data_IF_265459030474
#
_entry.id   IF_265459030474
#
_cell.length_a   1.000
_cell.length_b   1.000
_cell.length_c   1.000
_cell.angle_alpha   90.00
_cell.angle_beta   90.00
_cell.angle_gamma   90.00
#
_symmetry.space_group_name_H-M   'P 1'
#
loop_
_entity.id
_entity.type
_entity.pdbx_description
1 polymer ?
#
# COMPACT_ATOMS: atom_id res chain seq x y z
N UNK A 1 -27.38 6.01 78.51
CA UNK A 1 -28.16 5.61 78.88
C UNK A 1 -29.08 5.78 77.53
N UNK A 2 -29.65 4.48 76.75
CA UNK A 2 -31.06 4.28 76.50
C UNK A 2 -31.14 5.28 74.59
N UNK A 3 -31.04 5.27 73.63
CA UNK A 3 -32.12 3.57 73.15
C UNK A 3 -32.02 3.78 71.70
N UNK A 4 -32.59 2.81 71.27
CA UNK A 4 -32.89 2.49 69.40
C UNK A 4 -33.50 3.55 69.46
N UNK A 5 -34.24 3.55 67.93
CA UNK A 5 -34.87 2.57 67.11
C UNK A 5 -34.39 3.10 65.63
N UNK A 6 -35.15 1.89 65.05
CA UNK A 6 -34.77 1.53 63.62
C UNK A 6 -36.02 2.58 62.63
N UNK A 7 -36.04 2.88 61.56
CA UNK A 7 -36.62 2.79 60.54
C UNK A 7 -35.79 2.97 58.98
N UNK A 8 -36.34 2.21 58.15
CA UNK A 8 -35.91 2.25 56.79
C UNK A 8 -36.67 2.71 55.88
N UNK A 9 -36.31 3.97 54.95
CA UNK A 9 -37.14 4.32 53.68
C UNK A 9 -36.49 3.94 52.34
N UNK A 10 -37.24 3.64 52.10
CA UNK A 10 -36.86 3.37 50.09
C UNK A 10 -35.89 4.67 49.86
N UNK A 11 -35.02 4.33 48.80
CA UNK A 11 -34.36 5.57 48.52
C UNK A 11 -34.37 5.27 46.86
N UNK A 12 -35.41 5.61 46.18
CA UNK A 12 -35.77 5.65 44.73
C UNK A 12 -34.50 6.66 43.80
N UNK A 13 -33.46 5.61 43.47
CA UNK A 13 -33.06 6.58 41.88
C UNK A 13 -33.53 7.38 41.40
N UNK A 14 -33.51 8.76 41.22
CA UNK A 14 -33.94 8.97 40.33
C UNK A 14 -33.29 9.51 39.14
N UNK A 15 -32.88 8.67 37.88
CA UNK A 15 -32.10 8.95 37.17
C UNK A 15 -32.73 9.95 36.09
N UNK A 16 -31.75 11.00 36.32
CA UNK A 16 -31.85 12.14 35.40
C UNK A 16 -31.74 12.04 33.99
N UNK A 17 -32.31 12.32 32.69
CA UNK A 17 -31.25 11.68 31.51
C UNK A 17 -31.32 13.43 31.32
N UNK A 18 -29.85 13.07 30.90
CA UNK A 18 -29.41 14.61 30.29
C UNK A 18 -29.56 14.33 28.87
N UNK A 19 -30.23 15.98 28.41
CA UNK A 19 -30.86 15.99 27.22
C UNK A 19 -30.07 17.09 26.70
N UNK A 20 -29.44 17.31 25.17
CA UNK A 20 -28.57 18.35 24.87
C UNK A 20 -29.32 19.29 24.32
N UNK A 21 -29.26 20.11 24.14
CA UNK A 21 -29.55 21.77 24.27
C UNK A 21 -30.99 21.86 22.91
N UNK A 22 -30.58 20.71 22.13
CA UNK A 22 -32.07 20.39 21.10
C UNK A 22 -32.48 19.45 21.58
N UNK A 23 -32.82 19.18 22.94
CA UNK A 23 -34.06 17.92 23.33
C UNK A 23 -34.48 16.34 23.26
N UNK A 24 -33.19 16.50 22.71
CA UNK A 24 -32.99 14.80 21.91
C UNK A 24 -31.98 14.22 23.03
N UNK A 25 -32.44 13.18 23.33
CA UNK A 25 -31.90 11.99 24.83
C UNK A 25 -30.41 11.21 24.31
N UNK A 26 -29.78 11.04 24.80
CA UNK A 26 -28.78 10.36 24.32
C UNK A 26 -28.79 8.86 24.50
N UNK A 27 -28.25 8.07 23.37
CA UNK A 27 -28.79 6.52 23.76
C UNK A 27 -27.33 6.17 24.78
N UNK A 28 -28.23 5.36 25.80
CA UNK A 28 -26.84 4.64 26.19
C UNK A 28 -26.92 3.78 25.70
N UNK A 29 -25.24 2.78 25.37
CA UNK A 29 -25.02 1.59 25.25
C UNK A 29 -24.75 0.85 25.95
N UNK A 30 -26.05 -0.46 25.99
CA UNK A 30 -26.15 -1.21 26.50
C UNK A 30 -25.48 -2.18 25.66
N UNK A 31 -24.55 -3.72 26.04
CA UNK A 31 -23.45 -4.68 25.36
C UNK A 31 -24.49 -5.61 25.30
N UNK A 32 -24.21 -6.56 23.95
CA UNK A 32 -24.74 -7.76 24.30
C UNK A 32 -25.99 -8.23 23.50
N UNK A 33 -26.10 -8.13 22.67
CA UNK A 33 -26.80 -9.36 21.82
C UNK A 33 -27.31 -8.68 20.38
N UNK A 34 -26.25 -9.71 19.72
CA UNK A 34 -26.37 -9.45 18.10
C UNK A 34 -27.20 -10.64 17.84
N UNK A 35 -28.41 -10.93 17.84
CA UNK A 35 -29.50 -11.64 17.16
C UNK A 35 -28.84 -11.91 15.74
N UNK A 36 -28.34 -12.49 15.09
CA UNK A 36 -28.71 -12.83 13.93
C UNK A 36 -29.71 -13.13 12.98
N UNK A 37 -30.14 -12.69 12.53
CA UNK A 37 -31.66 -12.36 11.88
C UNK A 37 -31.50 -12.94 10.50
N UNK A 38 -32.07 -14.83 10.09
CA UNK A 38 -31.60 -15.73 8.92
C UNK A 38 -32.85 -15.54 8.33
N UNK A 39 -33.38 -14.08 7.88
CA UNK A 39 -34.11 -14.08 6.64
C UNK A 39 -33.81 -12.68 5.75
N UNK A 40 -32.91 -13.38 5.18
CA UNK A 40 -33.27 -11.82 3.64
C UNK A 40 -31.47 -12.30 2.87
N UNK A 41 -31.22 -13.58 2.26
CA UNK A 41 -30.46 -14.12 1.83
C UNK A 41 -30.99 -14.34 0.03
N UNK A 42 -31.89 -13.87 -0.39
CA UNK A 42 -32.46 -14.06 -1.68
C UNK A 42 -32.81 -13.13 -2.73
N UNK A 43 -32.20 -11.64 -2.41
CA UNK A 43 -31.77 -10.50 -3.67
C UNK A 43 -30.31 -10.15 -3.58
N UNK A 44 -29.52 -11.05 -4.11
CA UNK A 44 -28.36 -10.59 -4.24
C UNK A 44 -28.33 -10.86 -6.02
N UNK A 45 -28.92 -10.11 -7.00
CA UNK A 45 -28.48 -10.62 -8.32
C UNK A 45 -27.28 -10.91 -8.20
N UNK A 46 -27.04 -12.23 -9.25
CA UNK A 46 -25.47 -12.72 -9.35
C UNK A 46 -24.36 -11.29 -10.29
N UNK A 47 -23.17 -10.76 -9.59
CA UNK A 47 -22.65 -9.93 -10.38
C UNK A 47 -22.36 -11.25 -11.34
N UNK A 48 -21.84 -10.26 -12.82
CA UNK A 48 -21.34 -11.45 -14.26
C UNK A 48 -19.65 -11.60 -14.21
N UNK A 49 -19.90 -13.28 -13.43
CA UNK A 49 -18.65 -13.63 -13.80
C UNK A 49 -17.70 -13.63 -15.23
N UNK A 50 -17.31 -12.88 -15.04
CA UNK A 50 -16.36 -12.50 -16.17
C UNK A 50 -14.72 -12.10 -15.84
N UNK A 51 -14.08 -13.30 -15.61
CA UNK A 51 -12.82 -13.86 -15.13
C UNK A 51 -12.29 -14.18 -14.39
N UNK A 52 -13.13 -15.65 -14.70
CA UNK A 52 -12.36 -17.10 -14.18
C UNK A 52 -12.03 -17.70 -15.45
N UNK A 53 -10.62 -18.23 -15.65
CA UNK A 53 -10.20 -19.60 -16.96
C UNK A 53 -11.51 -20.42 -16.60
N UNK A 54 -12.34 -20.68 -17.77
CA UNK A 54 -12.75 -21.94 -17.96
C UNK A 54 -12.06 -23.19 -17.56
N UNK A 55 -12.89 -24.21 -16.57
CA UNK A 55 -11.83 -25.35 -16.61
C UNK A 55 -12.85 -26.16 -17.66
N UNK A 56 -12.11 -26.67 -18.78
CA UNK A 56 -12.75 -27.08 -19.55
C UNK A 56 -13.73 -28.52 -18.89
N UNK A 57 -14.82 -28.49 -19.01
CA UNK A 57 -15.24 -29.40 -19.19
C UNK A 57 -14.85 -30.99 -19.74
N UNK A 58 -14.32 -31.76 -19.00
CA UNK A 58 -13.85 -33.10 -19.79
C UNK A 58 -14.83 -34.33 -19.29
N UNK A 59 -16.15 -34.06 -19.45
CA UNK A 59 -16.44 -34.95 -19.70
C UNK A 59 -18.19 -34.96 -20.22
N UNK A 60 -18.40 -35.19 -21.36
CA UNK A 60 -19.30 -36.01 -22.56
C UNK A 60 -18.21 -35.80 -23.74
N UNK A 61 -17.74 -37.43 -23.89
CA UNK A 61 -18.03 -38.12 -24.97
C UNK A 61 -17.72 -39.31 -24.65
N UNK A 62 -19.24 -39.84 -24.70
CA UNK A 62 -19.61 -41.23 -24.85
C UNK A 62 -19.96 -41.54 -26.48
N UNK A 63 -19.28 -42.07 -26.71
CA UNK A 63 -18.59 -42.78 -28.10
C UNK A 63 -18.19 -43.94 -28.07
N UNK A 64 -18.86 -44.52 -28.49
CA UNK A 64 -18.97 -46.06 -28.52
C UNK A 64 -17.73 -47.07 -28.90
N UNK A 65 -17.48 -47.89 -28.24
CA UNK A 65 -16.57 -49.39 -28.36
C UNK A 65 -16.02 -49.14 -29.85
N UNK A 66 -14.19 -48.78 -29.99
CA UNK A 66 -13.62 -50.04 -31.04
C UNK A 66 -12.02 -50.27 -30.30
N UNK A 67 -12.26 -51.47 -30.57
CA UNK A 67 -11.00 -51.66 -29.33
C UNK A 67 -10.05 -52.04 -30.75
N UNK A 68 -9.29 -51.29 -30.46
CA UNK A 68 -7.68 -51.30 -30.88
C UNK A 68 -6.61 -51.46 -29.63
N UNK A 69 -6.00 -52.38 -29.47
CA UNK A 69 -4.88 -52.70 -28.04
C UNK A 69 -3.54 -51.85 -29.13
N UNK A 70 -2.37 -50.76 -27.94
CA UNK A 70 -1.76 -50.72 -28.08
C UNK A 70 -1.47 -48.95 -28.51
N UNK A 71 -1.59 -48.53 -27.73
CA UNK A 71 -0.27 -47.57 -27.04
C UNK A 71 -0.73 -46.65 -26.14
N UNK A 72 0.15 -47.09 -24.78
CA UNK A 72 -0.07 -46.07 -23.70
C UNK A 72 -0.12 -44.53 -24.12
N UNK A 73 -1.11 -43.41 -23.76
CA UNK A 73 -0.87 -42.73 -23.62
C UNK A 73 0.12 -41.53 -23.18
N UNK A 74 0.79 -40.98 -23.98
CA UNK A 74 2.14 -40.31 -23.63
C UNK A 74 1.48 -39.08 -22.49
N UNK A 75 2.12 -39.16 -21.35
CA UNK A 75 2.26 -38.59 -20.53
C UNK A 75 2.25 -37.34 -20.33
N UNK A 76 1.26 -36.51 -21.65
CA UNK A 76 2.09 -35.06 -21.60
C UNK A 76 2.55 -33.76 -20.12
N UNK A 77 3.30 -33.68 -20.52
CA UNK A 77 3.67 -32.97 -18.83
C UNK A 77 2.78 -31.62 -18.59
N UNK A 78 2.16 -31.58 -17.75
CA UNK A 78 1.50 -30.39 -17.80
C UNK A 78 2.27 -30.02 -17.32
N UNK A 79 3.18 -28.71 -17.66
CA UNK A 79 3.96 -27.56 -17.60
C UNK A 79 3.01 -26.48 -18.28
N UNK A 80 1.96 -26.62 -17.21
CA UNK A 80 1.33 -24.84 -17.05
C UNK A 80 2.56 -24.11 -16.90
N UNK A 81 2.86 -23.48 -17.82
CA UNK A 81 3.82 -22.38 -17.25
C UNK A 81 2.56 -21.52 -16.24
N UNK A 82 3.27 -21.23 -15.01
CA UNK A 82 2.88 -20.79 -13.99
C UNK A 82 3.07 -19.14 -13.89
N UNK A 83 1.69 -18.53 -14.74
CA UNK A 83 1.53 -16.86 -15.29
C UNK A 83 2.67 -16.43 -13.91
N UNK A 84 3.85 -15.87 -13.75
CA UNK A 84 4.52 -14.86 -12.94
C UNK A 84 3.78 -14.20 -12.58
N UNK A 85 3.67 -13.77 -11.45
CA UNK A 85 2.99 -12.42 -10.81
C UNK A 85 3.83 -11.44 -10.51
N UNK A 86 3.77 -10.46 -11.93
CA UNK A 86 4.75 -9.46 -11.83
C UNK A 86 3.95 -8.23 -11.15
N UNK A 87 4.47 -7.35 -9.86
CA UNK A 87 3.82 -6.41 -9.22
C UNK A 87 4.88 -5.12 -9.76
N UNK A 88 3.99 -3.94 -9.94
CA UNK A 88 4.86 -2.54 -10.25
C UNK A 88 4.74 -1.99 -8.77
N UNK A 89 5.71 -1.23 -8.04
CA UNK A 89 5.96 -0.22 -6.97
C UNK A 89 6.15 0.94 -7.45
N UNK A 90 5.00 1.50 -7.38
CA UNK A 90 5.10 2.98 -8.17
C UNK A 90 5.05 4.04 -7.23
N UNK A 91 6.41 5.48 -7.24
CA UNK A 91 6.31 6.39 -6.20
C UNK A 91 6.87 7.28 -7.10
N UNK A 92 7.23 8.86 -7.07
CA UNK A 92 8.26 9.50 -6.88
C UNK A 92 9.65 9.34 -6.36
N UNK A 93 10.07 8.59 -5.45
CA UNK A 93 10.79 8.39 -4.95
C UNK A 93 11.94 9.44 -4.52
N UNK A 94 11.45 10.18 -4.29
CA UNK A 94 12.04 11.85 -3.68
C UNK A 94 12.22 12.58 -3.22
N UNK A 95 12.97 12.43 -1.68
CA UNK A 95 13.91 10.45 -2.03
C UNK A 95 13.41 10.00 -1.67
N UNK A 96 13.88 8.37 -2.06
CA UNK A 96 13.66 7.26 -1.49
C UNK A 96 14.02 7.12 0.30
N UNK A 97 13.45 6.08 0.79
CA UNK A 97 12.71 6.52 2.37
C UNK A 97 13.02 5.56 2.87
N UNK A 98 13.10 4.87 4.11
CA UNK A 98 13.25 3.50 4.74
C UNK A 98 12.29 2.90 4.85
N UNK A 99 10.83 3.61 4.66
CA UNK A 99 9.45 3.38 4.64
C UNK A 99 9.32 2.59 3.02
N UNK A 100 9.89 3.33 2.23
CA UNK A 100 9.52 2.75 0.68
C UNK A 100 10.60 1.29 0.96
N UNK A 101 11.94 1.78 1.23
CA UNK A 101 11.98 -0.09 1.75
C UNK A 101 11.32 -1.45 2.47
N UNK A 102 10.78 -0.80 3.49
CA UNK A 102 10.21 -1.88 3.98
C UNK A 102 8.98 -2.39 3.15
N UNK A 103 7.99 -1.47 2.51
CA UNK A 103 6.86 -1.96 1.62
C UNK A 103 7.79 -2.77 0.68
N UNK A 104 8.52 -2.46 0.06
CA UNK A 104 9.29 -3.18 -1.17
C UNK A 104 9.76 -4.13 -0.42
N UNK A 105 10.34 -4.55 0.51
CA UNK A 105 10.65 -5.68 0.75
C UNK A 105 9.57 -6.94 1.25
N UNK A 106 8.73 -6.14 1.66
CA UNK A 106 7.33 -6.60 2.37
C UNK A 106 6.61 -7.62 0.58
N UNK A 107 6.69 -6.79 -0.24
CA UNK A 107 6.44 -6.70 -1.58
C UNK A 107 6.83 -8.01 -2.14
N UNK A 108 8.37 -8.19 -1.92
CA UNK A 108 9.13 -9.61 -2.53
C UNK A 108 8.85 -10.49 -2.05
N UNK A 109 8.20 -10.82 -1.25
CA UNK A 109 7.62 -11.78 -0.57
C UNK A 109 5.79 -12.14 -0.71
N UNK A 110 5.10 -11.49 -1.70
CA UNK A 110 3.55 -11.39 -2.35
C UNK A 110 3.92 -11.92 -3.82
N UNK A 111 4.93 -11.95 -4.66
CA UNK A 111 5.11 -11.37 -6.18
C UNK A 111 6.34 -12.47 -6.68
N UNK A 112 5.95 -12.87 -7.84
CA UNK A 112 7.50 -13.46 -8.12
C UNK A 112 8.59 -12.50 -8.93
N UNK A 113 8.22 -11.39 -9.47
CA UNK A 113 8.67 -10.25 -9.48
C UNK A 113 8.38 -9.05 -9.07
N UNK A 114 9.26 -8.09 -9.17
CA UNK A 114 9.07 -6.79 -8.66
C UNK A 114 9.44 -5.80 -9.80
N UNK A 115 8.62 -4.10 -9.93
CA UNK A 115 9.38 -3.37 -10.51
C UNK A 115 9.36 -1.92 -9.51
N UNK A 116 10.15 -1.92 -9.23
CA UNK A 116 10.39 -0.37 -8.81
C UNK A 116 10.29 0.49 -9.54
N UNK A 117 8.99 1.60 -9.71
CA UNK A 117 8.69 2.25 -11.66
C UNK A 117 8.72 3.72 -10.59
N UNK A 118 9.78 4.01 -10.48
CA UNK A 118 10.52 5.43 -10.28
C UNK A 118 9.34 6.55 -11.83
N UNK A 119 8.16 6.97 -11.03
CA UNK A 119 7.27 7.83 -12.25
C UNK A 119 7.58 9.64 -11.36
N UNK A 120 6.76 10.38 -12.20
CA UNK A 120 6.76 12.12 -12.54
C UNK A 120 5.66 12.35 -11.71
N UNK A 121 5.44 13.27 -10.53
CA UNK A 121 4.26 13.31 -10.19
C UNK A 121 4.33 14.88 -10.32
N UNK A 122 3.58 15.06 -11.68
CA UNK A 122 3.59 16.97 -12.14
C UNK A 122 3.36 17.80 -11.36
N UNK A 123 2.67 17.46 -10.26
CA UNK A 123 2.28 18.71 -9.25
C UNK A 123 3.29 18.75 -8.11
N UNK A 124 4.37 18.51 -8.55
CA UNK A 124 5.66 18.53 -7.39
C UNK A 124 6.95 18.82 -8.10
N UNK A 125 7.67 19.84 -7.07
CA UNK A 125 8.96 19.77 -7.50
C UNK A 125 9.84 19.11 -7.38
N UNK A 126 10.67 18.49 -8.22
CA UNK A 126 11.55 17.71 -7.77
C UNK A 126 12.86 17.50 -7.22
N UNK A 127 13.49 17.36 -6.11
CA UNK A 127 14.59 17.15 -5.68
C UNK A 127 16.33 16.77 -6.42
N UNK A 128 15.41 15.20 -6.99
CA UNK A 128 16.55 14.41 -7.48
C UNK A 128 16.02 14.72 -8.60
N UNK A 129 16.89 14.34 -10.01
CA UNK A 129 16.86 14.02 -11.20
C UNK A 129 16.45 12.66 -11.40
N UNK A 130 15.56 12.26 -12.46
CA UNK A 130 15.65 11.02 -12.60
C UNK A 130 16.97 10.43 -12.70
N UNK A 131 17.80 10.17 -13.16
CA UNK A 131 19.19 9.98 -13.23
C UNK A 131 19.57 9.51 -11.76
N UNK A 132 19.59 10.73 -10.27
CA UNK A 132 19.96 10.13 -9.66
C UNK A 132 19.10 9.42 -8.55
N UNK A 133 17.61 9.45 -8.53
CA UNK A 133 16.65 8.71 -8.27
C UNK A 133 16.44 7.27 -8.57
N UNK A 134 17.10 7.28 -9.57
CA UNK A 134 17.45 5.57 -10.08
C UNK A 134 18.63 5.27 -9.99
N UNK A 135 19.54 6.07 -9.96
CA UNK A 135 20.97 5.53 -9.36
C UNK A 135 20.87 5.35 -7.81
N UNK A 136 20.01 6.15 -7.14
CA UNK A 136 19.94 5.87 -5.45
C UNK A 136 19.20 4.57 -5.15
N UNK A 137 18.26 4.33 -6.26
CA UNK A 137 17.22 3.26 -6.07
C UNK A 137 18.25 2.18 -5.99
N UNK A 138 19.04 1.88 -7.09
CA UNK A 138 19.49 0.86 -7.65
C UNK A 138 20.34 0.41 -6.85
N UNK A 139 20.58 1.12 -6.00
CA UNK A 139 22.16 1.03 -5.56
C UNK A 139 21.43 0.16 -4.32
N UNK A 140 20.27 1.02 -3.33
CA UNK A 140 19.46 0.44 -2.61
C UNK A 140 18.80 -1.06 -2.49
N UNK A 141 17.81 -1.32 -3.77
CA UNK A 141 17.97 -2.43 -4.07
C UNK A 141 19.02 -3.53 -4.41
N UNK A 142 19.83 -3.28 -4.78
CA UNK A 142 21.24 -3.99 -5.03
C UNK A 142 21.92 -4.35 -3.65
N UNK A 143 22.18 -3.76 -2.51
CA UNK A 143 22.05 -4.05 -1.10
C UNK A 143 20.82 -4.57 -0.50
N UNK A 144 19.94 -4.52 -0.66
CA UNK A 144 18.52 -5.17 -0.06
C UNK A 144 18.53 -6.27 -0.30
N UNK A 145 19.00 -6.98 -1.91
CA UNK A 145 19.34 -8.39 -2.41
C UNK A 145 20.12 -9.18 -2.17
N UNK A 146 21.19 -8.40 -1.87
CA UNK A 146 22.67 -8.83 -1.23
C UNK A 146 22.27 -9.37 0.25
N UNK A 147 21.92 -8.57 1.19
CA UNK A 147 21.46 -8.32 2.44
C UNK A 147 20.35 -9.78 2.42
N UNK A 148 18.95 -9.62 1.66
CA UNK A 148 18.33 -10.78 1.98
C UNK A 148 17.88 -11.21 0.53
N UNK A 149 18.92 -12.38 0.01
CA UNK A 149 18.78 -13.28 -1.42
C UNK A 149 17.58 -13.56 -1.42
N UNK A 150 16.57 -13.94 -0.08
CA UNK A 150 15.32 -15.02 -0.39
C UNK A 150 14.01 -13.86 -0.83
N UNK A 151 13.07 -14.18 -1.71
CA UNK A 151 12.00 -13.88 -2.39
C UNK A 151 11.88 -13.17 -3.75
N UNK A 152 11.06 -12.56 -4.18
CA UNK A 152 11.19 -11.72 -5.69
C UNK A 152 12.14 -10.69 -6.30
N UNK A 153 12.94 -11.03 -7.14
CA UNK A 153 13.88 -9.97 -7.67
C UNK A 153 13.15 -8.82 -8.12
N UNK A 154 13.80 -7.72 -8.21
CA UNK A 154 13.77 -6.21 -8.13
C UNK A 154 14.36 -5.25 -9.23
N UNK A 155 13.63 -5.26 -10.38
CA UNK A 155 13.86 -4.34 -11.20
C UNK A 155 14.08 -2.95 -10.56
N UNK A 156 14.86 -1.93 -11.12
CA UNK A 156 14.67 -0.46 -10.94
C UNK A 156 14.58 -0.32 -12.21
N UNK A 157 13.28 0.82 -12.57
CA UNK A 157 12.81 1.53 -13.73
C UNK A 157 12.29 2.91 -13.87
N UNK A 158 12.23 3.46 -14.45
CA UNK A 158 11.58 4.99 -14.88
C UNK A 158 10.38 4.80 -15.65
N UNK A 159 9.57 5.29 -15.54
CA UNK A 159 8.28 5.48 -16.80
C UNK A 159 7.82 7.32 -16.66
N UNK A 160 7.47 7.11 -17.95
CA UNK A 160 7.07 8.85 -18.30
C UNK A 160 5.29 8.70 -18.47
N UNK A 161 4.36 9.17 -18.61
CA UNK A 161 2.93 8.71 -18.86
C UNK A 161 2.48 8.45 -17.21
N UNK A 162 1.04 7.73 -18.01
CA UNK A 162 0.03 6.97 -17.43
C UNK A 162 0.66 6.01 -15.93
N UNK A 163 0.70 6.01 -15.00
CA UNK A 163 1.07 4.53 -14.20
C UNK A 163 0.64 3.08 -14.95
N UNK A 164 -1.05 3.48 -15.13
CA UNK A 164 -1.58 2.46 -15.40
C UNK A 164 -1.50 1.87 -17.23
N UNK A 165 -0.82 2.27 -18.04
CA UNK A 165 -0.23 2.41 -19.27
C UNK A 165 1.14 1.51 -19.07
N UNK A 166 1.86 2.01 -18.44
CA UNK A 166 3.15 1.56 -17.82
C UNK A 166 2.84 0.35 -17.15
N UNK A 167 2.14 -0.45 -16.32
CA UNK A 167 1.78 -1.22 -15.87
C UNK A 167 1.33 -2.47 -16.92
N UNK A 168 0.12 -1.95 -17.76
CA UNK A 168 0.12 -2.75 -18.83
C UNK A 168 0.95 -3.47 -19.99
N UNK A 169 1.97 -2.27 -20.25
CA UNK A 169 3.32 -2.40 -20.97
C UNK A 169 3.94 -3.66 -20.69
N UNK A 170 4.25 -2.86 -19.48
CA UNK A 170 5.54 -4.47 -18.73
C UNK A 170 4.75 -6.14 -18.57
N UNK A 171 3.27 -6.01 -18.47
CA UNK A 171 2.62 -7.34 -18.29
C UNK A 171 2.23 -7.20 -16.50
N UNK A 172 2.49 -6.10 -15.61
CA UNK A 172 1.91 -6.42 -14.10
C UNK A 172 0.56 -6.36 -14.29
N UNK A 173 0.79 -7.68 -13.08
CA UNK A 173 -1.12 -8.16 -12.86
C UNK A 173 -1.23 -7.19 -11.33
N UNK A 174 -0.58 -6.37 -10.95
CA UNK A 174 -0.84 -5.00 -9.80
C UNK A 174 0.17 -4.25 -9.79
N UNK A 175 -0.73 -3.12 -9.03
CA UNK A 175 0.00 -1.48 -8.38
C UNK A 175 -0.25 -1.79 -7.18
N UNK A 176 1.38 -1.83 -6.82
CA UNK A 176 1.62 -1.40 -4.94
C UNK A 176 1.96 -0.60 -4.71
N UNK A 177 0.91 -0.06 -3.52
CA UNK A 177 1.19 1.03 -3.10
C UNK A 177 1.32 0.73 -1.49
N UNK A 178 2.36 1.86 -0.78
CA UNK A 178 2.23 1.28 0.62
C UNK A 178 1.62 3.08 1.19
N UNK A 179 0.80 2.20 2.43
CA UNK A 179 0.16 2.68 3.14
C UNK A 179 0.12 3.08 4.48
N UNK A 180 0.38 4.72 4.87
CA UNK A 180 1.17 4.70 5.85
C UNK A 180 0.24 5.21 7.33
N UNK A 181 -0.92 5.75 7.10
CA UNK A 181 -2.15 5.87 7.79
C UNK A 181 -3.39 6.03 6.76
N UNK A 182 -4.49 6.34 7.91
CA UNK A 182 -5.47 6.43 7.54
C UNK A 182 -5.91 7.94 6.70
N UNK A 183 -4.82 8.74 6.78
CA UNK A 183 -4.81 9.96 5.90
C UNK A 183 -4.66 9.49 4.31
N UNK A 184 -3.60 8.57 4.13
CA UNK A 184 -3.07 7.74 2.88
C UNK A 184 -4.15 7.36 2.54
N UNK A 185 -4.64 6.43 2.88
CA UNK A 185 -5.68 5.50 2.69
C UNK A 185 -6.87 6.15 1.82
N UNK A 186 -7.52 6.79 2.07
CA UNK A 186 -8.96 7.38 1.09
C UNK A 186 -8.25 8.13 -0.16
N UNK A 187 -7.27 8.92 -0.40
CA UNK A 187 -6.57 9.10 -1.36
C UNK A 187 -5.68 7.74 -2.83
N UNK A 188 -5.21 6.83 -1.79
CA UNK A 188 -4.92 6.02 -2.80
C UNK A 188 -6.16 4.76 -2.71
N UNK A 189 -6.87 4.97 -1.94
CA UNK A 189 -8.34 3.79 -2.75
C UNK A 189 -9.25 4.60 -3.73
N UNK A 190 -8.82 6.12 -3.55
CA UNK A 190 -9.49 6.78 -5.26
C UNK A 190 -8.85 6.70 -6.09
N UNK A 191 -7.55 6.51 -6.21
CA UNK A 191 -6.55 6.44 -7.34
C UNK A 191 -6.76 4.91 -7.77
N UNK A 192 -7.17 4.07 -6.70
CA UNK A 192 -7.13 2.68 -6.49
C UNK A 192 -8.39 2.24 -7.70
N UNK A 193 -9.67 2.68 -7.29
CA UNK A 193 -10.69 2.63 -8.14
C UNK A 193 -10.88 3.36 -9.60
N UNK A 194 -9.96 4.05 -9.92
CA UNK A 194 -9.28 4.95 -10.89
C UNK A 194 -8.57 4.30 -12.16
N UNK A 195 -7.75 3.81 -11.02
CA UNK A 195 -6.67 2.32 -11.94
C UNK A 195 -7.35 1.47 -12.87
N UNK A 196 -8.24 0.53 -11.55
CA UNK A 196 -9.56 -0.24 -12.22
C UNK A 196 -10.56 0.13 -12.77
N UNK A 197 -10.65 1.32 -13.17
CA UNK A 197 -12.01 1.30 -13.81
C UNK A 197 -11.50 2.20 -15.48
N UNK A 198 -10.22 2.51 -15.10
CA UNK A 198 -9.89 3.05 -16.47
C UNK A 198 -8.89 2.07 -17.14
N UNK A 199 -8.35 0.94 -16.64
CA UNK A 199 -7.08 0.29 -16.93
C UNK A 199 -7.38 -1.18 -16.38
N UNK A 200 -8.40 -1.64 -15.83
CA UNK A 200 -8.52 -2.99 -15.31
C UNK A 200 -7.13 -4.19 -14.89
N UNK A 201 -6.51 -2.86 -13.78
CA UNK A 201 -5.69 -3.22 -13.07
C UNK A 201 -5.64 -3.04 -11.90
N UNK A 202 -5.74 -3.86 -10.74
CA UNK A 202 -6.15 -3.77 -9.06
C UNK A 202 -4.64 -3.01 -8.83
N UNK A 203 -4.82 -2.70 -7.34
CA UNK A 203 -4.16 -1.72 -6.60
C UNK A 203 -3.74 -2.93 -5.28
N UNK A 204 -2.60 -3.11 -4.91
CA UNK A 204 -2.58 -4.06 -3.82
C UNK A 204 -1.78 -2.48 -2.52
N UNK A 205 -2.68 -3.16 -1.71
CA UNK A 205 -1.79 -2.10 -0.45
C UNK A 205 -1.19 -2.88 0.31
N UNK A 206 -0.30 -1.94 0.67
CA UNK A 206 0.76 -2.40 1.72
C UNK A 206 1.24 -1.54 2.81
N UNK A 207 0.58 -2.18 4.12
CA UNK A 207 1.01 -1.33 5.47
C UNK A 207 2.21 -1.44 5.61
N UNK A 208 2.82 0.08 6.00
CA UNK A 208 4.55 0.06 6.23
C UNK A 208 4.55 -0.52 7.98
N UNK A 209 5.55 -0.75 8.25
CA UNK A 209 5.86 -0.94 9.59
C UNK A 209 5.80 0.66 10.71
N UNK A 210 5.72 0.17 11.67
CA UNK A 210 5.15 1.40 12.61
C UNK A 210 6.13 2.45 12.75
N UNK A 211 7.41 2.11 12.58
CA UNK A 211 8.72 2.37 12.87
C UNK A 211 8.77 3.96 11.78
N UNK A 212 7.80 3.55 10.27
CA UNK A 212 7.69 4.66 9.38
C UNK A 212 6.73 4.94 9.06
N UNK A 213 5.75 4.97 9.60
CA UNK A 213 3.84 5.49 9.79
C UNK A 213 4.10 7.56 9.66
N UNK A 214 5.32 8.06 10.03
CA UNK A 214 5.11 9.15 10.00
C UNK A 214 6.12 9.93 8.55
N UNK A 215 7.08 8.61 8.32
CA UNK A 215 8.07 8.93 7.03
C UNK A 215 7.43 9.78 6.23
N UNK A 216 7.69 10.89 5.32
CA UNK A 216 7.32 11.30 4.30
C UNK A 216 8.55 11.78 3.46
N UNK A 217 8.84 11.74 2.40
CA UNK A 217 9.49 12.25 1.47
C UNK A 217 9.78 14.08 1.19
N UNK A 218 8.62 14.37 1.21
CA UNK A 218 8.27 15.93 1.38
C UNK A 218 8.75 16.68 2.45
N UNK A 219 8.18 15.99 3.98
CA UNK A 219 8.79 16.64 5.24
C UNK A 219 10.69 16.68 5.42
N UNK A 220 10.96 14.90 4.71
CA UNK A 220 12.65 15.52 4.34
C UNK A 220 13.08 16.34 3.84
N UNK A 221 12.27 16.33 3.11
CA UNK A 221 12.72 17.65 1.65
C UNK A 221 12.47 19.15 2.45
N UNK A 222 11.11 19.17 3.12
CA UNK A 222 11.33 20.40 4.11
C UNK A 222 12.00 20.49 5.38
N UNK A 223 12.71 19.42 5.41
CA UNK A 223 13.74 19.77 6.94
C UNK A 223 14.56 19.80 6.38
N UNK A 224 15.33 19.19 5.11
CA UNK A 224 16.70 19.64 4.39
C UNK A 224 16.74 21.06 3.79
N UNK A 225 15.69 21.68 3.50
CA UNK A 225 15.61 22.96 2.92
C UNK A 225 16.10 24.00 3.69
N UNK A 226 14.52 23.83 4.79
CA UNK A 226 14.84 25.18 5.71
C UNK A 226 16.04 24.75 7.10
N UNK A 227 16.73 24.06 6.41
CA UNK A 227 18.49 24.27 7.21
C UNK A 227 18.66 23.22 8.74
N UNK A 228 17.29 22.19 8.97
CA UNK A 228 17.00 21.28 10.04
C UNK A 228 18.21 20.38 9.93
N UNK A 229 18.95 19.24 10.52
CA UNK A 229 19.98 18.89 10.60
C UNK A 229 19.46 17.61 9.77
N UNK A 230 20.53 17.24 8.88
CA UNK A 230 20.38 15.59 7.74
C UNK A 230 20.94 14.88 8.45
N UNK A 231 21.83 14.54 9.56
CA UNK A 231 22.03 13.79 9.80
C UNK A 231 20.59 12.96 11.04
N UNK A 232 20.29 14.14 11.75
CA UNK A 232 18.75 14.09 12.62
C UNK A 232 17.56 12.83 11.64
N UNK A 233 17.91 12.89 9.91
CA UNK A 233 16.75 11.89 9.81
C UNK A 233 17.46 10.52 9.20
N UNK A 234 18.44 10.39 9.49
CA UNK A 234 19.07 8.97 9.83
C UNK A 234 18.50 7.89 10.49
N UNK A 235 16.80 7.96 10.77
CA UNK A 235 15.83 7.00 11.36
C UNK A 235 14.90 6.93 10.50
N UNK A 236 15.06 8.17 8.95
CA UNK A 236 14.10 7.91 8.12
C UNK A 236 14.33 7.49 6.87
N UNK A 237 16.08 7.82 6.87
CA UNK A 237 16.45 7.78 5.67
C UNK A 237 17.56 6.75 5.38
N UNK A 238 17.72 6.05 4.43
CA UNK A 238 19.21 5.42 4.32
C UNK A 238 20.54 6.13 4.47
N UNK A 239 21.76 6.15 4.90
CA UNK A 239 22.71 6.58 4.53
C UNK A 239 23.22 7.51 3.31
N UNK A 240 23.23 6.59 2.54
CA UNK A 240 23.22 7.12 1.04
C UNK A 240 22.26 8.23 0.72
N UNK A 241 21.21 8.05 1.10
CA UNK A 241 20.13 9.07 0.46
C UNK A 241 20.51 10.37 1.53
N UNK A 242 21.17 10.43 3.00
CA UNK A 242 21.73 11.22 3.46
C UNK A 242 22.77 12.24 3.12
N UNK A 243 23.91 11.45 2.32
CA UNK A 243 25.01 11.94 1.68
C UNK A 243 24.49 12.65 0.44
N UNK A 244 23.54 12.31 -0.11
CA UNK A 244 23.05 12.88 -1.74
C UNK A 244 22.16 13.79 -1.01
N UNK A 245 21.69 14.05 0.21
CA UNK A 245 20.84 15.37 0.79
C UNK A 245 22.20 16.32 1.36
N UNK A 246 23.18 16.00 1.55
CA UNK A 246 24.21 16.61 2.04
C UNK A 246 24.61 17.59 0.82
N UNK A 247 24.72 16.61 -0.14
CA UNK A 247 25.30 17.21 -1.49
C UNK A 247 24.54 18.16 -2.00
N UNK A 248 22.99 18.38 -2.38
CA UNK A 248 22.17 18.77 -2.31
C UNK A 248 21.81 20.22 -2.13
N UNK A 249 22.62 19.78 -0.43
CA UNK A 249 22.14 21.26 0.04
C UNK A 249 23.70 22.06 -0.34
N UNK A 250 24.62 21.95 -0.55
CA UNK A 250 26.01 22.47 -0.98
C UNK A 250 25.63 23.01 -2.68
N UNK A 251 24.85 22.50 -3.08
CA UNK A 251 24.47 23.03 -4.44
C UNK A 251 23.69 24.40 -4.44
N UNK A 252 23.96 25.59 -4.71
CA UNK A 252 23.02 26.85 -4.62
C UNK A 252 22.67 26.64 -5.93
N UNK A 253 22.77 26.34 -6.96
CA UNK A 253 21.69 26.06 -8.09
C UNK A 253 20.19 25.09 -7.89
N UNK A 254 20.70 24.46 -6.70
CA UNK A 254 18.99 23.83 -6.61
C UNK A 254 18.03 24.55 -5.33
N UNK A 255 17.40 23.73 -5.83
CA UNK A 255 15.87 24.43 -4.91
C UNK A 255 16.24 24.26 -3.65
N UNK A 256 16.65 23.48 -2.93
CA UNK A 256 17.28 23.13 -1.10
C UNK A 256 17.94 24.38 -1.20
N UNK A 257 19.76 24.18 -2.04
CA UNK A 257 20.61 25.73 -1.67
C UNK A 257 19.86 27.06 -1.52
N UNK A 258 19.39 27.35 -2.67
CA UNK A 258 18.32 28.63 -2.79
C UNK A 258 17.30 28.78 -1.47
N UNK A 259 16.57 27.86 -0.94
CA UNK A 259 15.57 27.62 0.22
C UNK A 259 16.35 27.82 1.43
N UNK A 260 17.45 27.37 1.52
CA UNK A 260 18.47 27.57 2.68
C UNK A 260 18.74 29.13 2.72
N UNK A 261 19.51 29.38 1.48
CA UNK A 261 20.08 31.05 1.49
C UNK A 261 18.57 32.22 2.22
N UNK A 262 17.91 31.78 1.85
CA UNK A 262 16.54 32.95 2.13
C UNK A 262 16.54 32.40 3.56
N UNK A 263 16.63 31.46 4.01
CA UNK A 263 15.97 30.83 5.15
C UNK A 263 17.31 31.61 6.59
N UNK A 264 18.22 32.09 5.59
CA UNK A 264 19.00 32.63 6.80
C UNK A 264 19.26 34.34 6.33
N UNK A 265 18.07 35.22 6.10
CA UNK A 265 18.22 36.36 5.78
C UNK A 265 17.17 37.10 6.56
N UNK A 266 16.28 36.47 7.54
CA UNK A 266 15.08 36.54 8.81
C UNK A 266 15.79 36.07 10.42
#
# INVERSE_FOLDING_TARGET
MRGRSKSGSDGRCAMRSRVNRRGVPYATEDSNKVEFNRRSCNDLRPFPRRFCARPVDLFRLRGSCGHRRGEAPGTVPYHAAVARHLAIYTGSFDPITLGHLDVLARTRGLFDEVILAIGRNPNKEALFTFDERLSLARELVRDMMSKEPEGAHIRVEHYTGLTVDYAKSVGACAIVRGIRNITDLAGECQLAITNRQVAGIETVFIVTGENFAYTSSSLIKQIAALGGSIDSLSTLVPPLVIDALRKKRGDRSNPLGRLAVDGLVE
#
